data_IF_929704912440
#
_entry.id   IF_929704912440
#
_cell.length_a   1.000
_cell.length_b   1.000
_cell.length_c   1.000
_cell.angle_alpha   90.00
_cell.angle_beta   90.00
_cell.angle_gamma   90.00
#
_symmetry.space_group_name_H-M   'P 1'
#
loop_
_entity.id
_entity.type
_entity.pdbx_description
1 polymer ?
#
# COMPACT_ATOMS: atom_id res chain seq x y z
N UNK A 1 -17.02 8.06 -82.26
CA UNK A 1 -16.49 7.15 -81.02
C UNK A 1 -15.38 7.11 -80.46
N UNK A 2 -14.08 7.28 -81.17
CA UNK A 2 -12.56 6.90 -80.64
C UNK A 2 -12.18 8.33 -79.55
N UNK A 3 -13.09 9.33 -79.94
CA UNK A 3 -12.30 10.46 -78.76
C UNK A 3 -13.42 10.66 -77.43
N UNK A 4 -14.54 9.68 -77.10
CA UNK A 4 -14.70 9.66 -75.55
C UNK A 4 -13.83 8.87 -74.90
N UNK A 5 -13.50 7.78 -74.94
CA UNK A 5 -12.58 6.81 -74.15
C UNK A 5 -11.44 7.49 -73.75
N UNK A 6 -10.33 7.69 -74.70
CA UNK A 6 -9.63 8.50 -73.51
C UNK A 6 -9.53 9.00 -72.71
N UNK A 7 -11.10 10.11 -72.49
CA UNK A 7 -11.11 11.00 -70.98
C UNK A 7 -11.38 10.76 -70.05
N UNK A 8 -12.51 9.01 -69.75
CA UNK A 8 -13.17 8.52 -69.18
C UNK A 8 -11.97 7.61 -68.55
N UNK A 9 -10.66 7.17 -69.51
CA UNK A 9 -9.48 6.53 -68.98
C UNK A 9 -8.84 7.80 -67.72
N UNK A 10 -8.24 8.82 -68.77
CA UNK A 10 -7.72 9.63 -67.84
C UNK A 10 -8.74 10.20 -66.73
N UNK A 11 -9.91 10.48 -66.72
CA UNK A 11 -10.04 10.98 -65.67
C UNK A 11 -10.21 9.13 -63.93
N UNK A 12 -10.71 8.16 -64.75
CA UNK A 12 -10.68 7.30 -63.86
C UNK A 12 -9.03 7.20 -63.33
N UNK A 13 -8.22 6.94 -63.84
CA UNK A 13 -6.86 6.72 -63.14
C UNK A 13 -6.69 8.18 -62.53
N UNK A 14 -7.25 9.58 -62.75
CA UNK A 14 -6.96 10.70 -61.47
C UNK A 14 -7.99 10.29 -60.13
N UNK A 15 -8.81 9.48 -60.54
CA UNK A 15 -9.68 8.99 -59.53
C UNK A 15 -9.49 7.78 -58.51
N UNK A 16 -8.81 7.00 -59.12
CA UNK A 16 -7.99 5.64 -58.28
C UNK A 16 -6.32 6.41 -57.74
N UNK A 17 -6.05 7.15 -58.37
CA UNK A 17 -4.78 8.35 -57.53
C UNK A 17 -5.69 9.06 -56.40
N UNK A 18 -6.31 9.94 -56.29
CA UNK A 18 -7.04 10.54 -55.18
C UNK A 18 -7.56 9.44 -54.48
N UNK A 19 -8.40 7.99 -54.06
CA UNK A 19 -8.37 7.39 -53.88
C UNK A 19 -7.27 6.83 -52.75
N UNK A 20 -6.23 6.57 -53.61
CA UNK A 20 -4.61 5.78 -53.12
C UNK A 20 -4.46 6.93 -52.48
N UNK A 21 -4.16 8.36 -52.52
CA UNK A 21 -3.55 9.11 -51.71
C UNK A 21 -4.78 9.36 -50.60
N UNK A 22 -5.77 9.33 -50.42
CA UNK A 22 -6.84 9.24 -49.78
C UNK A 22 -6.35 8.25 -48.69
N UNK A 23 -6.31 7.09 -48.96
CA UNK A 23 -6.23 5.85 -48.24
C UNK A 23 -4.85 5.94 -47.57
N UNK A 24 -3.25 6.48 -48.40
CA UNK A 24 -2.55 6.98 -47.79
C UNK A 24 -2.28 7.59 -46.94
N UNK A 25 -3.00 8.82 -47.17
CA UNK A 25 -2.95 9.88 -45.54
C UNK A 25 -3.98 9.46 -44.64
N UNK A 26 -4.98 8.45 -45.13
CA UNK A 26 -5.58 7.84 -43.63
C UNK A 26 -4.60 6.65 -42.59
N UNK A 27 -3.81 6.10 -43.75
CA UNK A 27 -2.81 4.90 -43.06
C UNK A 27 -1.50 5.95 -42.01
N UNK A 28 -0.89 6.97 -42.89
CA UNK A 28 -0.54 7.77 -42.42
C UNK A 28 -0.40 8.56 -41.07
N UNK A 29 -2.19 8.75 -41.44
CA UNK A 29 -2.65 9.38 -39.87
C UNK A 29 -2.60 8.22 -38.71
N UNK A 30 -3.02 7.26 -39.36
CA UNK A 30 -3.18 6.03 -38.15
C UNK A 30 -2.12 5.56 -37.78
N UNK A 31 -0.45 5.56 -38.34
CA UNK A 31 0.53 5.04 -38.24
C UNK A 31 0.70 6.31 -37.16
N UNK A 32 0.85 7.74 -37.54
CA UNK A 32 0.83 9.21 -36.78
C UNK A 32 -0.14 9.07 -34.85
N UNK A 33 -1.20 8.65 -34.68
CA UNK A 33 -1.71 8.43 -33.75
C UNK A 33 -1.32 7.08 -33.20
N UNK A 34 -0.90 6.40 -33.67
CA UNK A 34 0.08 4.92 -33.34
C UNK A 34 1.19 5.35 -32.47
N UNK A 35 1.93 6.00 -32.92
CA UNK A 35 3.20 6.83 -32.34
C UNK A 35 2.88 7.99 -31.62
N UNK A 36 2.10 8.63 -31.68
CA UNK A 36 1.17 9.70 -30.36
C UNK A 36 1.32 8.49 -29.35
N UNK A 37 0.10 7.56 -29.25
CA UNK A 37 0.05 6.96 -28.24
C UNK A 37 1.21 6.11 -27.97
N UNK A 38 2.30 5.59 -28.60
CA UNK A 38 3.69 4.58 -28.06
C UNK A 38 4.59 6.02 -26.94
N UNK A 39 4.17 7.68 -27.82
CA UNK A 39 5.11 8.62 -27.43
C UNK A 39 4.44 8.87 -26.02
N UNK A 40 3.31 9.23 -25.76
CA UNK A 40 2.54 9.36 -24.75
C UNK A 40 2.24 8.40 -23.99
N UNK A 41 1.90 7.27 -23.91
CA UNK A 41 2.12 6.05 -23.31
C UNK A 41 3.66 4.71 -23.92
N UNK A 42 4.74 5.24 -23.34
CA UNK A 42 5.68 3.92 -23.38
C UNK A 42 5.33 3.10 -22.70
N UNK A 43 4.94 2.22 -23.36
CA UNK A 43 4.93 0.74 -22.47
C UNK A 43 4.19 0.60 -21.34
N UNK A 44 3.17 0.61 -21.07
CA UNK A 44 2.26 0.07 -19.89
C UNK A 44 3.00 -1.73 -19.76
N UNK A 45 4.17 -2.17 -18.80
CA UNK A 45 4.12 -3.16 -18.90
C UNK A 45 2.97 -4.64 -19.24
N UNK A 46 2.84 -4.98 -20.06
CA UNK A 46 2.10 -6.36 -19.88
C UNK A 46 1.57 -6.87 -19.36
N UNK A 47 0.48 -6.40 -18.30
CA UNK A 47 -0.47 -6.82 -16.92
C UNK A 47 0.30 -7.79 -17.03
N UNK A 48 1.09 -8.72 -16.20
CA UNK A 48 1.19 -9.64 -15.82
C UNK A 48 0.62 -11.17 -16.25
N UNK A 49 0.67 -12.40 -16.99
CA UNK A 49 -0.84 -13.21 -16.84
C UNK A 49 -1.08 -13.27 -15.82
N UNK A 50 -0.83 -13.12 -14.02
CA UNK A 50 -1.35 -13.29 -13.04
C UNK A 50 -2.71 -12.17 -12.76
N UNK A 51 -2.82 -11.30 -13.39
CA UNK A 51 -3.94 -10.44 -13.42
C UNK A 51 -5.41 -10.81 -14.01
N UNK A 52 -5.00 -11.70 -14.97
CA UNK A 52 -6.29 -12.01 -15.90
C UNK A 52 -6.65 -13.32 -15.37
N UNK A 53 -5.89 -13.79 -14.26
CA UNK A 53 -6.61 -14.95 -13.70
C UNK A 53 -6.74 -14.81 -11.58
N UNK A 54 -6.47 -13.28 -11.55
CA UNK A 54 -7.11 -12.91 -9.96
C UNK A 54 -8.07 -12.81 -10.00
N UNK A 55 -8.68 -13.26 -8.71
CA UNK A 55 -10.22 -12.44 -8.19
C UNK A 55 -10.19 -11.28 -7.57
N UNK A 56 -9.51 -11.05 -6.59
CA UNK A 56 -9.02 -10.01 -5.88
C UNK A 56 -7.77 -10.06 -5.91
N UNK A 57 -7.29 -8.29 -5.77
CA UNK A 57 -5.99 -7.56 -4.98
C UNK A 57 -5.81 -6.96 -4.48
N UNK A 58 -5.15 -7.49 -2.77
CA UNK A 58 -4.89 -6.39 -1.78
C UNK A 58 -4.06 -5.38 -2.21
N UNK A 59 -4.55 -4.27 -1.88
CA UNK A 59 -4.09 -3.27 -2.91
C UNK A 59 -3.13 -2.09 -1.32
N UNK A 60 -1.84 -1.53 -1.45
CA UNK A 60 -1.74 -0.71 -0.28
C UNK A 60 -1.79 0.54 -1.06
N UNK A 61 -2.10 1.74 -0.95
CA UNK A 61 -2.28 3.27 -1.02
C UNK A 61 -1.25 3.58 -0.63
N UNK A 62 -0.05 4.15 -1.52
CA UNK A 62 1.18 4.73 -1.32
C UNK A 62 0.62 6.54 -1.85
N UNK A 63 0.57 7.15 -0.68
CA UNK A 63 0.97 8.78 -0.61
C UNK A 63 1.89 9.53 -0.16
N UNK A 64 1.78 10.67 0.07
CA UNK A 64 2.69 11.81 0.33
C UNK A 64 1.99 12.72 1.04
N UNK A 65 2.90 13.41 1.80
CA UNK A 65 2.61 14.78 2.86
C UNK A 65 2.79 15.54 2.43
N UNK A 66 1.82 16.61 2.48
CA UNK A 66 2.07 18.30 1.81
C UNK A 66 3.24 18.93 2.55
N UNK A 67 3.94 18.63 3.54
CA UNK A 67 5.08 18.98 4.35
C UNK A 67 6.09 18.06 3.93
N UNK A 68 6.91 19.21 4.38
CA UNK A 68 8.51 17.75 4.26
C UNK A 68 8.41 16.51 5.72
N UNK A 69 7.90 16.50 6.11
CA UNK A 69 7.82 15.18 7.03
C UNK A 69 7.88 13.74 6.71
N UNK A 70 8.70 12.98 6.40
CA UNK A 70 8.16 11.60 5.85
C UNK A 70 6.91 11.05 6.01
N UNK A 71 6.44 10.32 4.99
CA UNK A 71 5.65 9.64 5.32
C UNK A 71 5.88 8.32 5.34
N UNK A 72 5.31 7.67 5.94
CA UNK A 72 5.24 6.02 6.47
C UNK A 72 4.44 4.81 6.30
N UNK A 73 3.73 5.62 4.65
CA UNK A 73 2.25 4.57 4.26
C UNK A 73 3.24 3.38 3.86
N UNK A 74 4.42 2.70 4.42
CA UNK A 74 4.95 1.70 3.76
C UNK A 74 5.20 0.67 5.28
N UNK A 75 4.90 1.71 6.34
CA UNK A 75 4.69 0.81 7.50
C UNK A 75 4.38 -0.56 7.45
N UNK A 76 4.96 -1.29 8.30
CA UNK A 76 4.91 -2.89 8.57
C UNK A 76 4.21 -3.56 7.65
N UNK A 77 5.06 -3.50 5.91
CA UNK A 77 4.27 -3.83 5.01
C UNK A 77 4.88 -5.10 4.93
N UNK A 78 5.41 -5.98 5.43
CA UNK A 78 5.43 -7.38 5.87
C UNK A 78 4.08 -8.08 6.19
N UNK A 79 3.55 -7.18 7.20
CA UNK A 79 1.90 -7.78 7.71
C UNK A 79 1.09 -7.61 6.83
N UNK A 80 0.79 -7.19 5.56
CA UNK A 80 -0.16 -7.36 4.76
C UNK A 80 0.71 -8.57 3.90
N UNK A 81 1.60 -8.70 3.84
CA UNK A 81 1.80 -9.98 3.07
C UNK A 81 1.59 -11.26 4.08
N UNK A 82 1.80 -11.46 5.06
CA UNK A 82 1.00 -12.46 6.07
C UNK A 82 -0.24 -12.69 5.76
N UNK A 83 -1.24 -11.28 5.79
CA UNK A 83 -2.18 -11.07 5.53
C UNK A 83 -3.11 -11.89 4.64
N UNK A 84 -2.19 -11.65 3.42
CA UNK A 84 -2.22 -12.41 1.94
C UNK A 84 -2.79 -13.50 1.70
N UNK A 85 -1.58 -14.46 2.53
CA UNK A 85 -1.08 -15.64 2.30
C UNK A 85 -2.27 -16.23 3.10
N UNK A 86 -2.45 -15.31 4.72
CA UNK A 86 -3.87 -16.30 5.24
C UNK A 86 -5.21 -15.67 4.84
N UNK A 87 -5.36 -14.84 3.61
CA UNK A 87 -6.59 -14.62 2.98
C UNK A 87 -6.62 -15.66 1.93
N UNK A 88 -5.92 -16.02 1.16
CA UNK A 88 -5.48 -17.38 0.33
C UNK A 88 -6.18 -18.32 0.43
N UNK A 89 -5.61 -18.26 2.14
CA UNK A 89 -5.85 -19.70 2.78
C UNK A 89 -7.32 -19.74 3.50
N UNK A 90 -7.68 -18.43 3.88
CA UNK A 90 -8.94 -18.93 4.62
C UNK A 90 -10.49 -18.60 3.71
N UNK A 91 -9.81 -17.59 2.29
CA UNK A 91 -11.02 -18.05 1.00
C UNK A 91 -10.99 -18.59 -0.10
N UNK A 92 -12.05 -18.56 -0.81
CA UNK A 92 -11.59 -19.38 -1.76
C UNK A 92 -11.41 -18.20 -3.39
N UNK A 93 -11.15 -16.99 -2.97
CA UNK A 93 -10.78 -15.93 -4.13
C UNK A 93 -9.61 -16.00 -3.97
N UNK A 94 -9.11 -16.22 -5.21
CA UNK A 94 -7.57 -16.19 -5.56
C UNK A 94 -7.56 -14.73 -5.32
N UNK A 95 -5.79 -14.63 -4.25
CA UNK A 95 -5.39 -13.35 -4.05
C UNK A 95 -4.29 -13.56 -4.46
N UNK A 96 -3.38 -12.32 -5.35
CA UNK A 96 -2.23 -12.46 -5.90
C UNK A 96 -1.19 -12.36 -4.52
N UNK A 97 -0.45 -13.23 -4.60
CA UNK A 97 0.97 -13.29 -3.48
C UNK A 97 1.49 -11.77 -3.74
N UNK A 98 2.26 -10.93 -3.01
CA UNK A 98 2.85 -10.49 -2.95
C UNK A 98 4.64 -10.80 -3.55
N UNK A 99 4.42 -9.77 -4.51
CA UNK A 99 5.89 -9.98 -5.14
C UNK A 99 7.14 -9.84 -3.78
N UNK A 100 7.53 -11.10 -3.43
CA UNK A 100 9.04 -10.80 -2.29
C UNK A 100 10.14 -9.92 -3.33
N UNK A 101 10.74 -9.12 -3.25
CA UNK A 101 12.14 -9.17 -3.34
C UNK A 101 13.20 -10.74 -3.50
N UNK A 102 14.22 -10.50 -3.58
CA UNK A 102 14.97 -11.32 -3.20
C UNK A 102 15.35 -11.89 -2.04
N UNK A 103 14.93 -10.62 -1.29
CA UNK A 103 15.05 -11.05 0.52
C UNK A 103 13.60 -11.05 0.84
N UNK A 104 13.45 -12.73 1.27
CA UNK A 104 12.04 -12.93 1.49
C UNK A 104 11.25 -12.28 3.12
N UNK A 105 11.89 -11.17 3.57
CA UNK A 105 11.51 -10.86 4.81
C UNK A 105 11.33 -9.59 5.27
N UNK A 106 11.89 -8.61 4.71
CA UNK A 106 11.99 -7.13 5.03
C UNK A 106 10.96 -6.05 4.64
N UNK A 107 10.31 -6.29 2.95
CA UNK A 107 9.68 -5.78 2.17
C UNK A 107 8.97 -6.75 1.16
N UNK A 108 8.05 -7.04 1.83
CA UNK A 108 6.73 -8.33 1.25
C UNK A 108 5.69 -7.24 0.80
N UNK A 109 5.65 -6.02 0.03
CA UNK A 109 4.45 -5.15 -0.69
C UNK A 109 3.19 -6.21 -1.21
N UNK A 110 2.31 -5.70 -0.51
CA UNK A 110 0.95 -5.65 -1.20
C UNK A 110 1.05 -5.20 -2.34
N UNK A 111 0.52 -5.35 -3.13
CA UNK A 111 0.53 -4.31 -4.94
C UNK A 111 0.29 -3.20 -4.34
N UNK A 112 0.92 -1.80 -4.99
CA UNK A 112 0.79 -0.55 -4.51
C UNK A 112 0.13 0.24 -5.78
N UNK A 113 -0.83 1.42 -5.32
CA UNK A 113 -1.87 2.03 -6.33
C UNK A 113 -0.69 3.43 -5.85
N UNK A 114 -0.85 4.53 -6.52
CA UNK A 114 -0.19 5.69 -5.80
C UNK A 114 -1.40 6.80 -6.06
N UNK A 115 -1.39 7.52 -5.05
CA UNK A 115 -2.49 8.23 -5.09
C UNK A 115 -2.04 9.68 -6.20
N UNK A 116 -0.83 9.78 -6.46
CA UNK A 116 -0.52 10.80 -7.16
C UNK A 116 -0.91 10.64 -8.75
N UNK A 117 -1.36 9.07 -8.96
CA UNK A 117 -1.60 8.72 -10.18
C UNK A 117 -2.96 8.11 -10.42
N UNK A 118 -4.54 9.15 -10.73
CA UNK A 118 -5.41 7.99 -10.73
C UNK A 118 -5.55 6.78 -11.16
N UNK A 119 -5.16 6.83 -12.65
CA UNK A 119 -5.34 5.64 -13.64
C UNK A 119 -4.90 4.69 -12.57
N UNK A 120 -3.86 4.57 -11.91
CA UNK A 120 -3.48 3.33 -11.03
C UNK A 120 -4.75 2.85 -9.97
N UNK A 121 -5.21 3.93 -9.13
CA UNK A 121 -6.07 3.70 -8.40
C UNK A 121 -7.40 3.36 -9.44
N UNK A 122 -7.97 3.42 -9.99
CA UNK A 122 -9.22 3.09 -10.09
C UNK A 122 -9.12 1.15 -11.29
N UNK A 123 -7.99 0.87 -11.03
CA UNK A 123 -7.60 -0.26 -11.42
C UNK A 123 -8.29 -1.69 -10.17
N UNK A 124 -8.39 -0.90 -9.35
CA UNK A 124 -8.40 -1.91 -7.82
C UNK A 124 -9.68 -1.17 -7.10
N UNK A 125 -10.63 -2.00 -6.68
CA UNK A 125 -11.78 -1.40 -6.36
C UNK A 125 -12.04 -1.30 -4.38
N UNK A 126 -10.40 -1.29 -3.95
CA UNK A 126 -9.91 -1.74 -2.34
C UNK A 126 -9.07 -1.02 -2.51
N UNK A 127 -8.65 -0.29 -1.62
CA UNK A 127 -7.08 0.21 -1.18
C UNK A 127 -7.35 0.52 0.52
N UNK A 128 -6.02 0.16 0.72
CA UNK A 128 -5.77 -0.30 1.96
C UNK A 128 -4.65 0.98 2.38
N UNK A 129 -4.76 1.91 3.52
CA UNK A 129 -3.91 2.57 3.89
C UNK A 129 -3.77 2.56 5.42
N UNK A 130 -2.48 2.86 5.77
CA UNK A 130 -1.72 2.56 7.06
C UNK A 130 -0.55 3.50 7.49
N UNK A 131 -0.85 3.56 8.49
CA UNK A 131 0.79 4.76 9.00
C UNK A 131 0.59 4.69 10.77
N UNK A 132 1.76 5.39 11.38
CA UNK A 132 1.71 5.68 12.50
C UNK A 132 1.82 7.45 12.73
N UNK A 133 1.74 8.25 11.86
CA UNK A 133 2.26 9.55 11.65
C UNK A 133 0.84 10.28 10.88
N UNK A 134 0.94 11.49 11.49
CA UNK A 134 -0.12 12.63 10.78
C UNK A 134 0.58 12.40 9.16
N UNK A 135 -0.72 13.07 8.82
CA UNK A 135 -0.39 13.43 7.31
C UNK A 135 -1.72 14.68 6.74
N UNK A 136 -0.62 15.21 5.39
CA UNK A 136 -2.03 16.05 4.52
C UNK A 136 -1.65 15.46 3.43
N UNK A 137 -2.72 15.26 2.62
CA UNK A 137 -2.74 14.76 0.99
C UNK A 137 -2.13 16.32 0.19
N UNK A 138 -1.49 16.08 -0.96
CA UNK A 138 -1.40 17.28 -1.55
C UNK A 138 -3.11 17.47 -2.36
N UNK A 139 -3.17 18.38 -3.04
CA UNK A 139 -4.64 18.88 -3.71
C UNK A 139 -4.80 17.51 -4.79
N UNK A 140 -3.25 17.51 -5.21
CA UNK A 140 -3.56 16.49 -6.64
C UNK A 140 -4.30 15.17 -5.96
N UNK A 141 -3.65 14.54 -4.84
CA UNK A 141 -3.85 12.86 -4.56
C UNK A 141 -5.20 13.32 -3.70
N UNK A 142 -5.38 14.43 -3.12
CA UNK A 142 -6.61 14.23 -2.43
C UNK A 142 -7.58 14.47 -3.23
N UNK A 143 -7.87 15.34 -4.89
CA UNK A 143 -8.38 15.00 -6.07
C UNK A 143 -8.65 13.66 -6.52
N UNK A 144 -7.72 12.90 -6.38
CA UNK A 144 -7.43 11.74 -7.12
C UNK A 144 -8.76 10.39 -6.42
N UNK A 145 -7.97 10.74 -4.81
CA UNK A 145 -9.13 9.56 -3.59
C UNK A 145 -10.09 10.04 -3.61
N UNK A 146 -10.52 10.97 -4.28
CA UNK A 146 -12.68 11.33 -4.20
C UNK A 146 -12.62 10.70 -5.23
N UNK A 147 -11.72 10.89 -6.79
CA UNK A 147 -12.50 10.35 -7.63
C UNK A 147 -12.72 8.75 -7.30
N UNK A 148 -11.44 8.00 -7.14
CA UNK A 148 -11.63 6.51 -6.07
C UNK A 148 -13.08 6.37 -5.76
N UNK A 149 -13.21 7.48 -4.58
CA UNK A 149 -14.28 6.86 -3.63
C UNK A 149 -15.69 7.11 -4.57
N UNK A 150 -15.85 8.22 -5.38
CA UNK A 150 -16.97 8.74 -6.09
C UNK A 150 -17.19 7.44 -7.42
N UNK A 151 -16.30 6.86 -7.48
CA UNK A 151 -16.27 5.74 -8.88
C UNK A 151 -16.74 4.58 -8.10
N UNK A 152 -17.10 4.31 -6.45
CA UNK A 152 -17.57 3.16 -6.05
C UNK A 152 -16.26 2.49 -5.16
N UNK A 153 -14.79 2.87 -5.56
CA UNK A 153 -13.70 2.49 -4.72
C UNK A 153 -14.03 2.37 -3.26
N UNK A 154 -13.66 1.44 -2.59
CA UNK A 154 -13.45 0.57 -0.73
C UNK A 154 -11.89 1.60 -0.27
N UNK A 155 -12.18 2.75 0.67
CA UNK A 155 -11.00 2.97 1.54
C UNK A 155 -11.10 2.49 2.94
N UNK A 156 -9.84 1.42 3.33
CA UNK A 156 -9.83 1.27 4.61
C UNK A 156 -8.77 1.86 4.96
N UNK A 157 -8.50 2.54 6.18
CA UNK A 157 -7.71 3.37 7.04
C UNK A 157 -7.71 2.50 8.24
N UNK A 158 -6.47 1.99 8.49
CA UNK A 158 -5.81 1.33 10.09
C UNK A 158 -4.79 1.94 10.73
N UNK A 159 -5.18 2.39 11.84
CA UNK A 159 -3.76 3.02 12.35
C UNK A 159 -3.06 2.22 12.99
N UNK A 160 -1.87 2.51 12.73
CA UNK A 160 -0.61 1.71 13.39
C UNK A 160 -0.45 2.10 14.97
N UNK A 161 -0.58 0.86 15.65
CA UNK A 161 -0.07 1.45 17.31
C UNK A 161 1.24 0.95 17.66
N UNK A 162 2.41 1.71 17.35
CA UNK A 162 3.88 1.78 18.46
C UNK A 162 3.98 2.77 19.17
N UNK A 163 4.62 2.35 20.23
CA UNK A 163 5.34 3.04 21.33
C UNK A 163 7.01 3.09 20.71
N UNK A 164 7.64 4.08 20.96
CA UNK A 164 8.62 5.04 20.63
C UNK A 164 9.76 4.06 20.53
N UNK A 165 9.97 3.07 21.45
CA UNK A 165 11.09 1.98 21.43
C UNK A 165 11.44 0.90 20.78
N UNK A 166 10.09 0.34 19.80
CA UNK A 166 9.41 -0.28 18.98
C UNK A 166 10.40 0.17 17.80
N UNK A 167 10.08 1.93 17.02
CA UNK A 167 10.32 2.78 16.08
C UNK A 167 12.06 2.28 16.07
N UNK A 168 12.83 2.74 17.37
CA UNK A 168 14.03 2.86 16.99
C UNK A 168 14.69 1.35 16.64
N UNK A 169 14.12 0.50 17.10
CA UNK A 169 14.60 -1.06 17.03
C UNK A 169 14.23 -1.43 15.54
N UNK A 170 13.24 -1.02 14.90
CA UNK A 170 12.77 -1.17 13.44
C UNK A 170 13.53 -0.44 12.72
N UNK A 171 14.10 1.00 12.91
CA UNK A 171 14.61 1.61 12.44
C UNK A 171 16.24 0.73 12.52
N UNK A 172 16.62 0.82 13.30
CA UNK A 172 18.07 -0.17 13.52
C UNK A 172 17.98 -1.53 13.04
N UNK A 173 16.98 -2.28 12.67
CA UNK A 173 16.42 -3.31 11.74
C UNK A 173 17.01 -2.77 10.35
N UNK A 174 16.17 -1.99 9.47
CA UNK A 174 15.84 -1.66 8.21
C UNK A 174 17.13 -0.49 8.12
N UNK A 175 17.93 -0.07 8.65
CA UNK A 175 19.23 0.31 8.21
C UNK A 175 20.79 -0.36 8.28
N UNK A 176 20.30 -1.59 9.48
CA UNK A 176 21.04 -2.94 9.22
C UNK A 176 21.19 -3.52 7.72
N UNK A 177 19.86 -4.08 7.68
CA UNK A 177 19.78 -4.40 6.19
C UNK A 177 19.98 -3.67 5.41
N UNK A 178 20.29 -1.99 5.42
CA UNK A 178 20.13 -1.42 4.18
C UNK A 178 21.75 -1.29 4.38
N UNK A 179 22.71 -1.73 4.99
CA UNK A 179 24.10 -1.37 5.04
C UNK A 179 24.58 -3.02 4.54
N UNK A 180 23.60 -3.89 4.86
CA UNK A 180 24.19 -5.29 4.61
C UNK A 180 23.80 -5.43 3.18
N UNK A 181 22.64 -4.71 2.46
CA UNK A 181 22.37 -4.94 1.28
C UNK A 181 23.52 -4.28 0.17
N UNK A 182 24.17 -2.82 0.79
CA UNK A 182 25.23 -2.22 0.07
C UNK A 182 26.13 -3.03 -0.26
N UNK A 183 26.74 -3.73 0.96
CA UNK A 183 27.79 -4.58 1.47
C UNK A 183 27.73 -6.01 0.39
N UNK A 184 26.53 -6.65 -0.06
CA UNK A 184 26.19 -7.65 -1.17
C UNK A 184 26.36 -7.35 -2.57
N UNK A 185 25.55 -6.10 -3.02
CA UNK A 185 25.60 -5.53 -4.03
C UNK A 185 27.34 -5.16 -4.41
N UNK A 186 28.42 -4.66 -3.57
CA UNK A 186 29.37 -4.43 -3.62
C UNK A 186 30.07 -5.58 -3.64
N UNK A 187 30.00 -6.81 -2.71
CA UNK A 187 30.90 -8.06 -3.09
C UNK A 187 30.22 -8.77 -4.55
N UNK A 188 28.93 -8.79 -4.79
CA UNK A 188 28.46 -9.26 -6.22
C UNK A 188 29.52 -7.96 -7.31
N UNK A 189 29.50 -6.72 -7.42
CA UNK A 189 30.09 -6.50 -8.52
C UNK A 189 31.88 -6.22 -8.28
N UNK A 190 32.51 -6.79 -7.25
CA UNK A 190 33.78 -7.42 -7.17
C UNK A 190 33.95 -8.42 -7.61
N UNK A 191 33.03 -9.57 -7.51
CA UNK A 191 32.69 -10.62 -8.08
C UNK A 191 32.53 -10.70 -9.54
N UNK A 192 31.69 -10.31 -10.25
CA UNK A 192 31.50 -9.86 -11.57
C UNK A 192 32.81 -9.04 -12.20
N UNK A 193 33.28 -8.42 -12.01
CA UNK A 193 34.64 -7.46 -12.17
C UNK A 193 35.76 -8.66 -12.19
N UNK A 194 36.04 -9.64 -10.67
CA UNK A 194 37.42 -10.85 -10.78
C UNK A 194 36.63 -11.67 -11.96
N UNK A 195 35.77 -11.68 -12.54
CA UNK A 195 34.82 -12.85 -13.27
C UNK A 195 35.53 -12.14 -15.11
N UNK A 196 35.49 -11.06 -14.93
CA UNK A 196 35.76 -10.14 -16.29
C UNK A 196 37.02 -10.13 -16.70
N UNK A 197 37.92 -9.96 -15.55
CA UNK A 197 39.19 -9.59 -15.31
C UNK A 197 39.99 -11.30 -15.81
N UNK A 198 39.55 -12.12 -14.89
CA UNK A 198 39.92 -13.57 -15.28
C UNK A 198 39.51 -13.76 -16.89
N UNK A 199 38.42 -13.32 -17.19
CA UNK A 199 37.92 -14.02 -18.78
C UNK A 199 39.28 -12.53 -19.71
N UNK A 200 39.60 -12.08 -19.06
CA UNK A 200 40.71 -10.81 -20.42
C UNK A 200 42.07 -11.64 -19.99
N UNK A 201 42.64 -12.36 -18.85
CA UNK A 201 43.76 -12.61 -18.85
C UNK A 201 43.76 -14.23 -19.25
N UNK A 202 42.69 -14.59 -19.61
CA UNK A 202 42.96 -16.23 -20.33
C UNK A 202 43.29 -15.90 -21.53
N UNK A 203 42.72 -14.76 -22.25
CA UNK A 203 43.50 -14.64 -23.70
C UNK A 203 45.09 -14.16 -23.96
N UNK A 204 46.02 -14.37 -22.38
CA UNK A 204 46.79 -13.55 -22.65
C UNK A 204 48.51 -14.64 -21.90
N UNK A 205 48.00 -15.79 -21.54
CA UNK A 205 48.93 -16.77 -21.46
C UNK A 205 49.27 -18.05 -21.85
N UNK A 206 50.09 -18.12 -23.16
CA UNK A 206 50.20 -19.18 -23.39
C UNK A 206 52.52 -19.06 -23.15
N UNK A 207 52.57 -19.68 -22.15
CA UNK A 207 53.86 -20.33 -21.64
C UNK A 207 54.00 -19.67 -20.13
N UNK A 208 54.30 -21.15 -19.63
CA UNK A 208 55.35 -21.70 -18.49
C UNK A 208 54.91 -22.95 -17.41
N UNK A 209 55.44 -23.85 -17.01
CA UNK A 209 55.33 -24.09 -15.98
C UNK A 209 56.33 -24.45 -14.88
N UNK A 210 56.23 -25.09 -13.45
CA UNK A 210 55.96 -24.82 -12.97
C UNK A 210 56.75 -24.76 -11.44
N UNK A 211 56.16 -24.35 -10.08
CA UNK A 211 56.79 -24.43 -9.10
C UNK A 211 56.09 -25.16 -7.73
N UNK A 212 56.07 -26.05 -7.43
CA UNK A 212 55.19 -25.91 -6.02
C UNK A 212 55.97 -25.72 -4.79
N UNK A 213 54.72 -25.60 -3.73
CA UNK A 213 54.90 -25.29 -2.57
C UNK A 213 53.65 -25.78 -1.35
N UNK A 214 53.80 -26.53 -0.39
CA UNK A 214 52.80 -27.17 0.06
C UNK A 214 52.32 -26.63 1.36
N UNK A 215 51.18 -27.53 2.14
CA UNK A 215 50.27 -26.92 2.98
C UNK A 215 50.28 -26.74 4.39
N UNK A 216 49.99 -25.04 4.85
CA UNK A 216 49.34 -25.15 5.96
C UNK A 216 48.20 -25.02 6.31
N UNK A 217 47.41 -25.19 7.61
CA UNK A 217 46.22 -24.99 7.93
C UNK A 217 45.87 -23.83 8.76
N UNK A 218 44.22 -23.17 8.09
CA UNK A 218 44.21 -22.12 8.77
C UNK A 218 43.17 -22.18 10.17
N UNK A 219 43.58 -21.89 11.52
CA UNK A 219 42.56 -22.53 12.38
C UNK A 219 41.94 -21.07 12.47
N UNK A 220 40.28 -21.50 12.69
CA UNK A 220 39.29 -19.98 12.85
C UNK A 220 39.22 -20.12 14.47
N UNK A 221 39.61 -19.17 15.22
CA UNK A 221 39.29 -18.72 16.78
C UNK A 221 37.77 -18.28 16.50
N UNK A 222 37.44 -18.55 17.37
CA UNK A 222 36.04 -17.79 17.82
C UNK A 222 36.04 -17.34 19.20
N UNK A 223 36.10 -15.91 19.12
CA UNK A 223 36.29 -15.46 20.45
C UNK A 223 34.68 -14.88 20.97
N UNK A 224 34.38 -15.39 21.97
CA UNK A 224 33.07 -14.65 22.94
C UNK A 224 34.00 -13.54 23.98
N UNK A 225 32.63 -12.68 23.99
CA UNK A 225 33.02 -12.00 25.08
C UNK A 225 31.27 -11.22 25.15
N UNK A 226 31.11 -11.80 26.40
CA UNK A 226 30.26 -11.54 27.29
C UNK A 226 31.05 -10.51 27.65
N UNK A 227 29.91 -9.58 28.09
CA UNK A 227 29.80 -8.73 29.35
C UNK A 227 28.51 -7.84 28.82
N UNK A 228 27.61 -7.95 30.47
CA UNK A 228 27.12 -7.05 30.45
C UNK A 228 26.83 -5.85 32.00
N UNK A 229 27.43 -5.04 32.21
CA UNK A 229 26.72 -3.91 33.25
C UNK A 229 25.27 -3.93 33.79
N UNK A 230 24.92 -3.85 34.64
CA UNK A 230 23.83 -3.46 35.77
C UNK A 230 23.29 -2.19 35.79
N UNK A 231 22.04 -1.41 35.53
CA UNK A 231 21.62 -0.47 36.71
C UNK A 231 22.18 0.47 36.44
N UNK A 232 21.51 1.60 36.35
CA UNK A 232 20.93 2.47 37.42
C UNK A 232 19.56 3.24 36.82
N UNK A 233 18.47 3.14 37.85
CA UNK A 233 16.93 3.62 37.59
C UNK A 233 17.51 5.29 38.26
N UNK A 234 17.12 6.35 37.57
CA UNK A 234 16.19 7.52 37.63
C UNK A 234 15.08 7.98 37.27
N UNK A 235 14.34 8.02 38.55
CA UNK A 235 12.55 8.66 38.42
C UNK A 235 12.82 9.81 37.77
N UNK A 236 12.16 10.11 37.05
CA UNK A 236 11.86 11.41 36.46
C UNK A 236 10.38 11.82 35.71
N UNK A 237 9.23 11.90 36.72
CA UNK A 237 7.77 12.02 36.41
C UNK A 237 8.33 13.47 35.58
N UNK A 238 7.46 13.66 34.03
CA UNK A 238 6.94 15.14 33.96
C UNK A 238 5.51 15.31 34.22
N UNK A 239 5.98 16.90 34.65
CA UNK A 239 4.84 17.74 34.83
C UNK A 239 4.24 18.02 33.65
N UNK A 240 2.98 18.36 34.20
CA UNK A 240 2.07 18.76 33.06
C UNK A 240 1.90 20.34 32.65
N UNK A 241 2.18 20.06 31.50
CA UNK A 241 2.03 21.46 30.86
C UNK A 241 0.80 21.60 29.36
N UNK A 242 -0.55 21.61 29.82
CA UNK A 242 -2.11 21.86 29.19
C UNK A 242 -1.58 22.85 28.42
N UNK A 243 -1.33 22.80 27.16
CA UNK A 243 -1.23 23.54 25.66
C UNK A 243 -2.96 23.67 25.10
N UNK A 244 -3.61 25.23 25.88
CA UNK A 244 -4.75 25.40 25.61
C UNK A 244 -4.94 25.54 23.93
N UNK A 245 -5.69 25.10 23.50
CA UNK A 245 -5.48 25.20 21.98
C UNK A 245 -7.08 24.60 21.40
N UNK A 246 -8.09 25.68 21.22
CA UNK A 246 -9.37 25.24 20.35
C UNK A 246 -10.52 24.53 20.74
N UNK A 247 -11.24 24.99 21.51
CA UNK A 247 -12.43 24.27 21.91
C UNK A 247 -13.30 24.56 20.06
N UNK A 248 -13.00 23.39 19.46
CA UNK A 248 -14.05 23.31 18.17
C UNK A 248 -15.39 23.24 18.71
N UNK A 249 -16.46 24.67 17.94
CA UNK A 249 -17.75 23.99 18.61
C UNK A 249 -18.50 23.01 17.57
N UNK A 250 -19.18 21.98 18.12
CA UNK A 250 -19.93 21.26 18.01
C UNK A 250 -20.85 21.60 17.06
N UNK A 251 -21.24 21.62 15.81
CA UNK A 251 -22.41 21.26 15.24
C UNK A 251 -22.51 20.80 13.77
N UNK A 252 -22.66 19.08 14.25
CA UNK A 252 -23.35 18.26 13.15
C UNK A 252 -21.02 18.00 12.70
N UNK A 253 -21.27 16.59 11.93
CA UNK A 253 -20.40 16.18 10.94
C UNK A 253 -18.74 15.75 11.75
N UNK A 254 -18.09 15.12 10.88
CA UNK A 254 -17.47 13.54 11.21
C UNK A 254 -16.57 13.84 12.53
N UNK A 255 -16.42 14.67 13.48
CA UNK A 255 -15.98 14.81 14.50
C UNK A 255 -16.52 14.91 15.53
N UNK A 256 -18.32 14.86 15.72
CA UNK A 256 -19.03 14.68 16.49
C UNK A 256 -18.55 13.20 17.42
N UNK A 257 -18.66 11.97 16.76
CA UNK A 257 -18.60 10.91 17.16
C UNK A 257 -17.51 10.27 17.67
N UNK A 258 -16.35 11.36 17.58
CA UNK A 258 -15.08 10.68 18.09
C UNK A 258 -14.60 11.19 19.99
N UNK A 259 -14.62 9.82 20.37
CA UNK A 259 -14.22 10.10 21.80
C UNK A 259 -13.50 10.94 22.14
N UNK A 260 -13.76 11.67 23.01
CA UNK A 260 -12.65 12.97 23.63
C UNK A 260 -11.28 12.21 24.25
N UNK A 261 -10.52 11.28 24.53
CA UNK A 261 -9.59 10.38 24.57
C UNK A 261 -8.60 10.85 23.29
N UNK A 262 -9.45 10.19 21.86
CA UNK A 262 -8.73 10.39 20.85
C UNK A 262 -8.54 11.65 20.25
N UNK A 263 -9.06 12.70 20.68
CA UNK A 263 -9.33 14.04 19.99
C UNK A 263 -7.61 14.84 20.67
N UNK A 264 -7.01 14.33 22.37
CA UNK A 264 -6.24 14.43 22.84
C UNK A 264 -4.89 13.58 22.71
N UNK A 265 -4.97 13.21 22.26
CA UNK A 265 -3.36 12.58 22.62
C UNK A 265 -2.56 12.48 21.06
N UNK A 266 -1.30 12.19 20.92
CA UNK A 266 0.21 12.08 20.03
C UNK A 266 -0.37 10.69 19.59
N UNK A 267 -1.35 9.77 20.13
CA UNK A 267 -1.36 8.34 19.78
C UNK A 267 -2.64 7.76 18.60
N UNK A 268 -2.98 8.98 18.40
CA UNK A 268 -4.05 9.07 17.31
C UNK A 268 -3.97 10.03 15.92
N UNK A 269 -3.40 10.16 15.38
CA UNK A 269 -2.53 11.27 14.67
C UNK A 269 -2.66 10.84 13.34
N UNK A 270 -2.46 9.48 12.95
CA UNK A 270 -2.98 9.27 11.63
C UNK A 270 -4.54 9.04 11.52
N UNK A 271 -5.02 8.67 12.63
CA UNK A 271 -6.65 8.66 12.51
C UNK A 271 -7.18 10.04 12.69
N UNK A 272 -6.82 11.38 13.26
CA UNK A 272 -7.11 12.88 12.66
C UNK A 272 -6.73 13.10 11.37
N UNK A 273 -5.82 12.72 11.17
CA UNK A 273 -5.16 13.10 9.74
C UNK A 273 -6.63 12.33 8.55
N UNK A 274 -6.44 11.42 8.79
CA UNK A 274 -7.70 10.32 7.82
C UNK A 274 -8.95 11.16 8.05
N UNK A 275 -9.70 12.03 9.05
CA UNK A 275 -10.64 12.47 9.78
C UNK A 275 -11.16 13.53 8.77
N UNK A 276 -9.58 14.68 9.29
CA UNK A 276 -9.29 15.88 8.07
C UNK A 276 -9.45 15.36 6.73
N UNK A 277 -8.63 14.82 6.41
CA UNK A 277 -8.55 14.48 4.39
C UNK A 277 -10.54 13.72 4.45
N UNK A 278 -11.22 13.26 5.06
CA UNK A 278 -12.65 12.82 4.45
C UNK A 278 -13.56 13.80 4.72
N UNK A 279 -13.22 15.15 5.41
CA UNK A 279 -14.09 16.29 6.28
C UNK A 279 -13.60 17.07 4.61
N UNK A 280 -12.66 17.10 3.95
CA UNK A 280 -12.59 17.54 2.94
C UNK A 280 -12.93 17.50 1.81
N UNK A 281 -12.89 16.31 1.65
CA UNK A 281 -13.52 15.26 0.29
C UNK A 281 -15.22 15.34 0.46
N UNK A 282 -15.44 15.43 1.67
CA UNK A 282 -17.09 15.23 1.92
C UNK A 282 -17.44 16.23 3.23
N UNK A 283 -17.58 17.43 2.81
CA UNK A 283 -17.76 17.87 4.63
C UNK A 283 -19.20 17.66 5.26
N UNK A 284 -20.26 17.38 4.24
CA UNK A 284 -21.48 16.78 4.96
C UNK A 284 -21.31 14.90 5.39
N UNK A 285 -20.17 15.11 5.78
CA UNK A 285 -19.62 13.04 5.91
C UNK A 285 -19.96 12.97 7.49
N UNK A 286 -20.51 12.02 8.17
CA UNK A 286 -20.55 11.82 9.55
C UNK A 286 -19.83 10.58 9.46
N UNK A 287 -19.21 10.34 10.89
CA UNK A 287 -18.39 9.55 11.01
C UNK A 287 -19.70 8.50 12.14
N UNK A 288 -19.85 7.43 11.91
CA UNK A 288 -20.45 6.30 12.89
C UNK A 288 -19.56 5.56 12.97
N UNK A 289 -19.82 5.00 14.45
CA UNK A 289 -19.48 4.19 15.11
C UNK A 289 -20.05 2.66 14.53
N UNK A 290 -19.43 1.69 14.05
CA UNK A 290 -20.00 0.80 13.48
C UNK A 290 -20.78 -0.60 14.31
N UNK A 291 -21.82 -0.75 14.88
CA UNK A 291 -21.77 -1.81 15.39
C UNK A 291 -21.67 -2.89 15.33
N UNK A 292 -21.77 -4.17 16.43
CA UNK A 292 -21.36 -5.60 16.27
C UNK A 292 -22.65 -5.99 15.64
N UNK A 293 -24.16 -5.52 15.44
CA UNK A 293 -25.43 -5.98 14.94
C UNK A 293 -24.99 -5.77 13.60
N UNK A 294 -24.06 -4.73 13.11
CA UNK A 294 -23.54 -4.46 11.53
C UNK A 294 -23.21 -5.81 10.62
N UNK A 295 -23.49 -6.24 9.65
CA UNK A 295 -23.69 -7.51 8.99
C UNK A 295 -21.83 -7.71 9.15
N UNK A 296 -21.15 -6.58 8.48
CA UNK A 296 -19.76 -6.75 8.50
C UNK A 296 -19.06 -7.39 9.65
N UNK A 297 -19.44 -7.66 10.96
CA UNK A 297 -19.03 -8.64 11.73
C UNK A 297 -19.28 -10.51 11.95
N UNK A 298 -20.20 -10.30 10.59
CA UNK A 298 -21.01 -11.96 10.13
C UNK A 298 -20.82 -12.15 8.69
N UNK A 299 -20.26 -11.16 8.16
CA UNK A 299 -20.54 -11.76 6.37
C UNK A 299 -19.75 -12.75 6.16
N UNK A 300 -18.53 -13.02 7.04
CA UNK A 300 -17.83 -14.12 6.56
C UNK A 300 -17.55 -15.21 7.98
N UNK A 301 -16.70 -14.47 8.55
CA UNK A 301 -16.33 -15.07 10.12
C UNK A 301 -17.31 -14.41 11.28
N UNK A 302 -17.99 -15.38 12.16
CA UNK A 302 -18.74 -14.29 13.38
C UNK A 302 -17.61 -13.58 14.27
N UNK A 303 -17.42 -12.66 14.34
CA UNK A 303 -16.43 -11.28 14.97
C UNK A 303 -17.65 -11.37 16.62
N UNK A 304 -17.59 -12.10 17.48
CA UNK A 304 -18.72 -11.70 18.67
C UNK A 304 -18.14 -10.34 19.34
N UNK A 305 -17.24 -9.79 19.42
CA UNK A 305 -16.58 -8.70 20.24
C UNK A 305 -15.15 -8.24 18.93
N UNK A 306 -15.11 -6.32 19.19
CA UNK A 306 -14.13 -5.33 18.39
C UNK A 306 -12.65 -6.55 18.93
N UNK A 307 -11.90 -6.34 18.07
CA UNK A 307 -10.54 -6.83 17.96
C UNK A 307 -9.46 -5.56 19.24
N UNK A 308 -9.18 -5.87 20.07
CA UNK A 308 -9.02 -5.15 21.31
C UNK A 308 -7.20 -4.89 21.21
N UNK A 309 -6.49 -4.43 20.67
CA UNK A 309 -4.78 -4.66 20.79
C UNK A 309 -4.30 -3.51 21.90
N UNK A 310 -3.89 -3.57 22.55
CA UNK A 310 -2.47 -2.77 23.06
C UNK A 310 -3.33 -2.06 24.33
N UNK A 311 -4.42 -1.72 24.81
CA UNK A 311 -5.86 -0.52 25.45
C UNK A 311 -6.23 0.24 24.47
N UNK A 312 -5.66 0.48 23.32
CA UNK A 312 -6.39 1.36 21.73
C UNK A 312 -8.23 0.40 21.94
N UNK A 313 -8.73 1.95 21.14
CA UNK A 313 -9.97 1.85 20.59
C UNK A 313 -10.80 0.45 20.05
N UNK A 314 -11.23 -0.45 20.45
CA UNK A 314 -11.28 -1.50 19.74
C UNK A 314 -12.66 -1.41 18.62
N UNK A 315 -13.04 -0.01 18.71
CA UNK A 315 -14.07 0.61 17.62
C UNK A 315 -13.78 0.38 16.14
N UNK A 316 -14.83 0.29 15.58
CA UNK A 316 -14.21 0.52 13.99
C UNK A 316 -15.34 1.21 13.64
N UNK A 317 -14.68 2.18 13.23
CA UNK A 317 -15.71 3.29 12.19
C UNK A 317 -16.33 3.06 10.49
N UNK A 318 -16.83 3.66 10.33
CA UNK A 318 -17.35 3.95 9.23
C UNK A 318 -17.93 4.92 8.80
N UNK A 319 -17.72 5.30 7.65
CA UNK A 319 -18.53 6.60 6.51
C UNK A 319 -19.03 6.46 5.27
N UNK A 320 -20.27 6.81 5.54
CA UNK A 320 -21.27 6.03 3.99
C UNK A 320 -21.45 7.20 3.01
N UNK A 321 -20.91 7.06 2.16
CA UNK A 321 -20.83 8.17 0.44
C UNK A 321 -22.33 7.01 0.18
N UNK A 322 -23.39 8.24 -0.26
CA UNK A 322 -24.69 8.00 -0.96
C UNK A 322 -25.03 6.65 -0.55
N UNK A 323 -24.87 6.40 0.60
CA UNK A 323 -26.13 4.66 1.50
C UNK A 323 -24.67 3.85 1.35
N UNK A 324 -23.33 3.86 0.49
CA UNK A 324 -22.51 2.74 0.68
C UNK A 324 -21.76 3.01 1.32
N UNK A 325 -21.32 1.97 2.39
CA UNK A 325 -20.32 2.10 3.20
C UNK A 325 -19.04 2.13 2.99
N UNK A 326 -18.23 3.34 2.21
CA UNK A 326 -17.01 3.72 1.15
C UNK A 326 -16.09 3.09 1.78
N UNK A 327 -15.97 4.40 3.70
CA UNK A 327 -14.38 4.22 3.95
C UNK A 327 -14.87 3.18 5.24
N UNK A 328 -13.77 2.67 5.77
CA UNK A 328 -13.86 2.19 6.91
C UNK A 328 -12.57 2.83 7.73
N UNK A 329 -12.66 2.95 9.25
CA UNK A 329 -11.45 3.50 9.93
C UNK A 329 -11.16 2.37 11.09
N UNK A 330 -10.07 2.36 11.40
CA UNK A 330 -9.59 1.17 12.12
C UNK A 330 -8.26 1.92 13.17
N UNK A 331 -8.98 2.46 14.69
CA UNK A 331 -7.62 3.07 15.15
C UNK A 331 -7.15 2.31 15.95
N UNK A 332 -7.59 0.68 15.99
CA UNK A 332 -7.13 -0.06 16.61
C UNK A 332 -5.81 -1.00 16.43
N UNK A 333 -5.33 -0.87 15.39
CA UNK A 333 -3.93 -1.22 14.79
C UNK A 333 -4.28 -2.78 14.21
N UNK A 334 -5.45 -2.83 13.89
CA UNK A 334 -5.53 -4.34 13.21
C UNK A 334 -4.20 -5.15 12.48
N UNK A 335 -4.21 -4.24 11.55
CA UNK A 335 -2.42 -4.43 11.09
C UNK A 335 -1.54 -5.37 11.49
N UNK A 336 -1.41 -5.05 12.57
CA UNK A 336 -0.65 -5.40 14.11
C UNK A 336 -0.67 -6.76 14.05
N UNK A 337 -2.06 -7.38 14.14
CA UNK A 337 -2.25 -8.70 14.20
C UNK A 337 -1.59 -9.63 13.41
N UNK A 338 -1.37 -9.27 12.35
CA UNK A 338 -0.45 -9.99 10.93
C UNK A 338 0.65 -9.76 10.88
N UNK A 339 1.65 -8.64 11.71
CA UNK A 339 2.62 -8.40 11.58
C UNK A 339 3.76 -9.36 12.27
N UNK A 340 3.07 -10.57 12.83
CA UNK A 340 3.82 -12.05 14.00
C UNK A 340 2.96 -13.28 13.62
N UNK A 341 4.16 -14.37 13.20
CA UNK A 341 3.37 -15.36 12.96
C UNK A 341 3.27 -16.32 14.06
N UNK A 342 4.37 -15.83 15.58
CA UNK A 342 4.32 -16.44 16.32
C UNK A 342 3.40 -16.19 17.68
N UNK A 343 2.77 -14.77 17.18
CA UNK A 343 1.66 -14.17 18.48
C UNK A 343 2.11 -13.28 19.21
N UNK A 344 3.70 -13.00 19.76
CA UNK A 344 4.39 -13.13 20.54
C UNK A 344 4.05 -11.67 21.19
N UNK A 345 3.48 -10.78 20.73
CA UNK A 345 3.41 -9.02 20.74
C UNK A 345 1.59 -8.90 21.19
N UNK A 346 0.81 -9.78 20.69
CA UNK A 346 -0.83 -9.37 21.12
C UNK A 346 -1.22 -10.91 21.40
N UNK A 347 -1.02 -12.06 21.39
CA UNK A 347 -1.45 -13.04 21.97
C UNK A 347 -2.41 -13.62 20.89
N UNK A 348 -2.05 -14.73 20.95
CA UNK A 348 -3.20 -15.54 19.83
C UNK A 348 -4.77 -15.42 19.56
N UNK A 349 -5.39 -14.33 20.79
CA UNK A 349 -6.80 -14.43 20.60
C UNK A 349 -6.78 -13.41 19.65
N UNK A 350 -6.27 -12.34 19.81
CA UNK A 350 -6.33 -10.76 19.31
C UNK A 350 -5.32 -11.00 17.62
N UNK A 351 -4.40 -12.66 17.79
CA UNK A 351 -4.23 -12.77 16.49
C UNK A 351 -5.54 -13.12 15.51
N UNK A 352 -6.20 -14.12 15.78
CA UNK A 352 -7.60 -14.70 15.50
C UNK A 352 -8.40 -13.50 15.06
N UNK A 353 -8.88 -12.96 16.09
CA UNK A 353 -9.73 -11.53 15.67
C UNK A 353 -9.68 -10.89 15.00
N UNK A 354 -7.99 -10.43 14.57
CA UNK A 354 -7.75 -9.39 13.96
C UNK A 354 -7.56 -9.96 12.49
N UNK A 355 -7.03 -11.26 12.61
CA UNK A 355 -7.39 -11.45 10.68
C UNK A 355 -8.41 -11.70 10.62
N UNK A 356 -9.32 -12.68 11.38
CA UNK A 356 -11.01 -12.50 11.15
C UNK A 356 -11.69 -10.91 10.95
N UNK A 357 -11.27 -10.12 11.12
CA UNK A 357 -11.60 -8.54 11.21
C UNK A 357 -11.06 -8.57 9.80
N UNK A 358 -9.90 -8.77 9.55
CA UNK A 358 -9.18 -7.88 8.65
C UNK A 358 -10.34 -8.64 6.93
N UNK A 359 -10.24 -9.89 7.24
CA UNK A 359 -10.72 -10.92 6.29
C UNK A 359 -12.31 -10.51 5.89
N UNK A 360 -13.42 -9.90 7.16
CA UNK A 360 -14.89 -9.70 7.07
C UNK A 360 -14.70 -8.17 6.52
N UNK A 361 -13.81 -7.53 7.04
CA UNK A 361 -13.83 -5.66 5.49
C UNK A 361 -13.12 -5.72 4.41
N UNK A 362 -12.07 -7.46 3.52
CA UNK A 362 -12.61 -7.70 2.63
C UNK A 362 -13.73 -7.87 1.90
N UNK A 363 -14.07 -9.00 2.61
CA UNK A 363 -15.13 -9.23 2.35
C UNK A 363 -16.53 -8.86 2.15
N UNK A 364 -16.22 -7.74 3.21
CA UNK A 364 -17.57 -6.41 3.15
C UNK A 364 -17.52 -5.82 1.58
N UNK A 365 -16.41 -5.10 1.71
CA UNK A 365 -15.69 -4.36 0.46
C UNK A 365 -16.46 -4.57 -0.95
N UNK A 366 -16.19 -6.25 -0.97
CA UNK A 366 -15.65 -7.39 -2.32
C UNK A 366 -17.68 -7.05 -2.45
N UNK A 367 -18.56 -7.57 -1.78
CA UNK A 367 -19.67 -8.24 -1.32
C UNK A 367 -20.64 -7.11 -1.03
N UNK A 368 -21.07 -5.77 -0.28
CA UNK A 368 -21.83 -4.51 0.14
C UNK A 368 -22.83 -5.26 -0.96
N UNK A 369 -24.10 -5.15 -0.22
CA UNK A 369 -25.28 -4.31 -1.08
C UNK A 369 -25.59 -2.42 -0.87
N UNK A 370 -25.83 -1.93 -1.19
CA UNK A 370 -26.64 -0.69 -0.92
C UNK A 370 -27.48 -0.95 0.42
N UNK A 371 -26.57 -0.21 1.28
CA UNK A 371 -27.44 -0.21 2.55
C UNK A 371 -27.94 1.08 2.77
N UNK A 372 -29.41 0.98 3.33
CA UNK A 372 -29.93 2.50 3.92
C UNK A 372 -29.12 3.04 4.95
N UNK A 373 -28.74 4.16 4.98
CA UNK A 373 -27.53 4.94 6.03
C UNK A 373 -28.42 4.68 7.63
N UNK A 374 -27.44 4.44 8.05
CA UNK A 374 -28.40 4.51 9.90
C UNK A 374 -29.10 5.46 10.28
N UNK A 375 -30.45 5.21 10.74
CA UNK A 375 -31.08 6.14 10.68
C UNK A 375 -30.91 7.36 12.08
N UNK A 376 -30.57 8.63 11.71
CA UNK A 376 -30.23 9.49 13.10
C UNK A 376 -31.78 8.94 13.81
N UNK A 377 -31.03 8.18 15.05
CA UNK A 377 -32.08 8.35 16.23
C UNK A 377 -32.47 9.93 16.51
N UNK A 378 -33.36 10.65 16.02
CA UNK A 378 -33.31 12.09 16.35
C UNK A 378 -34.33 11.62 17.79
N UNK A 379 -33.47 11.60 19.02
CA UNK A 379 -33.86 11.77 20.25
C UNK A 379 -34.62 13.00 20.65
N UNK A 380 -36.07 12.08 20.77
CA UNK A 380 -36.96 13.52 20.39
C UNK A 380 -37.03 14.35 22.12
N UNK A 381 -37.57 15.80 21.60
CA UNK A 381 -36.91 16.31 22.31
C UNK A 381 -37.87 16.31 24.15
#
# INVERSE_FOLDING_TARGET
MLHTNRSFFLLNKRFQQKKAKFYFFKILLLILIQFCINTVYPDTPPMSNDFQSAGFVFTRLKYSCASNTETHWECFSWGDAFFIRNLNEMVKIRVPEPSYGEERETFAFARTASAADVESLLVYPFLFMHSYCDFSLPPLELSNIKIFIDNGGFLWADEAAFDKLLIEDYQKRAARESEMEKTRAAMEAQKEKSEADAMLNENSESNSSPQEENPEEMIITYETASDIPAEEETDDTPSEQISSDGVVSNRGGIFTEVPDHMLGSELDSFFRSVLNMIKNLYPEAELHKIPLSHPLFRCYFQIPENPFFRGRTPEIYGIYIRSRLAVIITPGDIQGAWCQPDNSWYGRDSYKIGLATGVNIVMWALTQKKQRAPLLRISSP
#
